data_IF_177501861981
#
_entry.id   IF_177501861981
#
_cell.length_a   1.000
_cell.length_b   1.000
_cell.length_c   1.000
_cell.angle_alpha   90.00
_cell.angle_beta   90.00
_cell.angle_gamma   90.00
#
_symmetry.space_group_name_H-M   'P 1'
#
loop_
_entity.id
_entity.type
_entity.pdbx_description
1 polymer ?
#
# COMPACT_ATOMS: atom_id res chain seq x y z
N UNK A 1 5.49 -16.60 -1.01
CA UNK A 1 6.36 -16.07 0.47
C UNK A 1 6.94 -15.07 0.87
N UNK A 2 6.66 -14.25 1.58
CA UNK A 2 6.93 -13.36 2.66
C UNK A 2 8.49 -12.85 2.26
N UNK A 3 8.94 -11.45 1.74
CA UNK A 3 9.94 -10.58 1.46
C UNK A 3 10.75 -10.93 3.10
N UNK A 4 11.98 -10.99 3.01
CA UNK A 4 12.57 -10.51 4.25
C UNK A 4 12.98 -9.74 5.04
N UNK A 5 12.22 -8.76 4.28
CA UNK A 5 12.40 -7.68 5.07
C UNK A 5 10.84 -7.72 5.98
N UNK A 6 9.53 -8.39 5.63
CA UNK A 6 8.46 -8.07 5.95
C UNK A 6 8.61 -9.14 7.70
N UNK A 7 8.93 -10.28 7.09
CA UNK A 7 9.03 -11.62 7.99
C UNK A 7 9.36 -11.01 9.27
N UNK A 8 10.18 -10.60 10.16
CA UNK A 8 10.54 -10.30 11.88
C UNK A 8 10.07 -8.68 11.88
N UNK A 9 9.71 -7.58 11.27
CA UNK A 9 9.17 -6.27 10.91
C UNK A 9 7.64 -5.86 11.30
N UNK A 10 7.01 -7.35 11.63
CA UNK A 10 5.45 -6.71 11.59
C UNK A 10 4.87 -7.17 12.63
N UNK A 11 4.16 -7.03 13.62
CA UNK A 11 3.03 -6.77 14.32
C UNK A 11 1.70 -7.31 14.07
N UNK A 12 1.84 -7.05 12.88
CA UNK A 12 0.42 -8.12 12.23
C UNK A 12 0.86 -7.83 10.14
N UNK A 13 0.02 -8.64 9.73
CA UNK A 13 0.38 -9.33 8.56
C UNK A 13 -0.72 -7.76 7.67
N UNK A 14 -0.71 -6.67 8.06
CA UNK A 14 -1.15 -5.32 7.31
C UNK A 14 -0.09 -4.70 6.69
N UNK A 15 -0.67 -4.23 5.38
CA UNK A 15 -0.29 -3.13 4.88
C UNK A 15 -1.58 -1.80 5.03
N UNK A 16 -0.95 -0.38 5.58
CA UNK A 16 -1.58 -0.05 5.37
C UNK A 16 -1.52 1.51 3.88
N UNK A 17 -2.94 0.95 3.08
CA UNK A 17 -3.16 1.73 1.58
C UNK A 17 -2.66 2.72 1.42
N UNK A 18 -1.94 3.50 0.58
CA UNK A 18 -1.69 4.65 0.33
C UNK A 18 -3.24 5.59 0.41
N UNK A 19 -3.34 6.25 0.85
CA UNK A 19 -4.84 7.43 0.65
C UNK A 19 -4.21 8.43 0.09
N UNK A 20 -4.77 8.88 -0.96
CA UNK A 20 -4.68 10.43 -1.70
C UNK A 20 -5.07 11.24 -0.73
N UNK A 21 -4.35 12.35 -0.94
CA UNK A 21 -3.83 14.04 0.25
C UNK A 21 -3.79 13.49 1.85
N UNK A 22 -4.28 12.26 2.02
CA UNK A 22 -4.43 11.82 4.07
C UNK A 22 -3.22 11.17 4.23
N UNK A 23 -2.71 10.50 3.34
CA UNK A 23 -1.34 9.87 4.25
C UNK A 23 -0.05 10.64 3.79
N UNK A 24 0.48 10.92 5.34
CA UNK A 24 1.27 11.68 5.08
C UNK A 24 2.63 11.23 6.29
N UNK A 25 3.70 11.85 6.54
CA UNK A 25 4.91 11.45 7.13
C UNK A 25 4.10 11.10 8.73
N UNK A 26 3.45 11.67 9.21
CA UNK A 26 2.71 11.40 10.73
C UNK A 26 2.14 10.09 10.45
N UNK A 27 1.40 9.72 9.78
CA UNK A 27 -0.02 8.60 9.96
C UNK A 27 1.53 7.71 9.40
N UNK A 28 2.49 7.88 8.24
CA UNK A 28 3.12 6.13 7.68
C UNK A 28 4.43 5.96 9.04
N UNK A 29 4.79 6.71 9.56
CA UNK A 29 5.48 6.62 10.99
C UNK A 29 4.88 6.03 11.97
N UNK A 30 3.71 6.78 11.92
CA UNK A 30 2.73 5.62 13.22
C UNK A 30 2.21 4.61 13.27
N UNK A 31 2.51 4.06 11.38
CA UNK A 31 1.81 2.88 11.41
C UNK A 31 2.96 1.93 11.43
N UNK A 32 4.12 2.32 11.12
CA UNK A 32 5.45 1.32 11.01
C UNK A 32 5.95 1.22 11.90
N UNK A 33 6.10 2.22 13.06
CA UNK A 33 6.12 1.98 14.50
C UNK A 33 5.19 1.08 15.26
N UNK A 34 3.85 0.97 14.81
CA UNK A 34 2.80 -0.03 14.92
C UNK A 34 3.32 -1.25 14.69
N UNK A 35 4.34 -1.72 13.71
CA UNK A 35 4.57 -2.54 13.17
C UNK A 35 3.89 -3.21 11.88
N UNK A 36 3.21 -2.35 11.61
CA UNK A 36 2.00 -2.21 10.20
C UNK A 36 2.73 -1.45 8.93
N UNK A 37 3.18 -1.90 7.63
CA UNK A 37 3.97 -1.30 6.63
C UNK A 37 2.71 -0.08 6.55
N UNK A 38 3.36 1.11 7.06
CA UNK A 38 2.63 2.18 6.06
C UNK A 38 3.01 3.30 4.92
N UNK A 39 2.46 3.25 4.07
CA UNK A 39 2.09 4.03 2.96
C UNK A 39 1.42 5.40 2.51
N UNK A 40 2.47 5.85 1.57
CA UNK A 40 1.93 7.62 0.88
C UNK A 40 2.10 6.89 -0.47
N UNK A 41 1.22 8.09 -1.20
CA UNK A 41 0.92 8.23 -2.63
C UNK A 41 2.70 9.54 -3.00
N UNK A 42 3.54 9.11 -4.35
CA UNK A 42 4.44 10.18 -4.38
C UNK A 42 3.58 11.77 -4.56
N UNK A 43 2.69 11.62 -5.34
CA UNK A 43 1.70 12.69 -5.58
C UNK A 43 1.28 13.50 -4.51
N UNK A 44 1.05 12.96 -3.00
CA UNK A 44 0.39 13.90 -2.21
C UNK A 44 1.74 14.72 -1.12
N UNK A 45 3.17 14.43 -2.22
CA UNK A 45 4.23 15.38 -1.77
C UNK A 45 4.66 16.63 -2.24
N UNK A 46 3.85 17.91 -2.39
CA UNK A 46 3.66 18.82 -2.92
C UNK A 46 4.23 20.28 -1.79
N UNK A 47 5.07 21.33 -3.20
CA UNK A 47 5.95 20.68 -4.48
C UNK A 47 6.44 19.39 -4.40
N UNK A 48 6.65 18.98 -5.73
CA UNK A 48 7.73 17.76 -5.85
C UNK A 48 8.60 17.30 -5.15
N UNK A 49 9.40 18.78 -4.49
CA UNK A 49 10.86 18.18 -4.08
C UNK A 49 10.63 17.92 -2.25
N UNK A 50 9.49 18.01 -2.05
CA UNK A 50 9.12 17.73 -0.54
C UNK A 50 8.94 16.46 -0.37
N UNK A 51 9.30 15.81 -1.29
CA UNK A 51 8.83 13.92 -1.23
C UNK A 51 10.66 13.45 -0.77
N UNK A 52 11.31 14.45 -0.83
CA UNK A 52 12.79 13.76 -0.55
C UNK A 52 12.55 14.17 0.79
N UNK A 53 12.27 15.28 1.43
CA UNK A 53 12.10 15.66 2.81
C UNK A 53 11.44 14.49 3.73
N UNK A 54 9.87 14.06 2.74
CA UNK A 54 9.30 13.54 3.56
C UNK A 54 9.90 11.61 4.02
N UNK A 55 10.66 11.13 2.85
CA UNK A 55 11.61 9.77 3.04
C UNK A 55 12.46 10.06 4.26
N UNK A 56 13.18 11.23 3.69
CA UNK A 56 14.55 11.45 5.01
C UNK A 56 13.48 11.49 6.29
N UNK A 57 12.86 12.24 7.08
CA UNK A 57 11.92 12.56 7.99
C UNK A 57 11.43 10.93 8.33
N UNK A 58 10.72 10.12 7.51
CA UNK A 58 10.28 8.63 7.90
C UNK A 58 11.59 7.86 8.13
N UNK A 59 12.66 7.66 7.34
CA UNK A 59 13.74 7.11 7.69
C UNK A 59 14.81 7.15 9.18
N UNK A 60 14.55 8.97 9.08
CA UNK A 60 15.48 9.47 10.42
C UNK A 60 14.38 8.86 11.47
N UNK A 61 13.12 9.02 11.76
CA UNK A 61 12.01 9.02 12.86
C UNK A 61 11.97 7.17 12.84
N UNK A 62 12.09 6.68 12.30
CA UNK A 62 12.02 4.63 12.14
C UNK A 62 13.13 4.31 12.81
N UNK A 63 14.32 4.77 11.94
CA UNK A 63 15.86 4.88 12.73
C UNK A 63 16.09 4.75 14.17
N UNK A 64 15.83 6.46 14.30
CA UNK A 64 15.72 6.33 16.11
C UNK A 64 14.63 5.88 16.89
N UNK A 65 13.55 5.64 16.57
CA UNK A 65 12.61 4.70 16.83
C UNK A 65 13.42 3.30 17.21
N UNK A 66 13.63 2.73 16.05
CA UNK A 66 14.32 1.38 16.08
C UNK A 66 15.44 1.34 17.59
N UNK A 67 16.57 2.20 17.28
CA UNK A 67 17.51 2.14 18.64
C UNK A 67 17.10 2.41 19.51
N UNK A 68 15.72 2.72 20.04
CA UNK A 68 14.97 3.17 21.06
C UNK A 68 14.51 2.38 21.80
N UNK A 69 13.70 1.53 20.82
CA UNK A 69 13.13 -0.07 21.34
C UNK A 69 13.65 -1.06 20.47
N UNK A 70 14.79 -1.90 20.67
CA UNK A 70 15.24 -2.73 19.90
C UNK A 70 14.79 -3.68 19.77
N UNK A 71 14.01 -4.54 20.74
CA UNK A 71 13.06 -5.37 20.48
C UNK A 71 11.53 -5.24 20.25
N UNK A 72 11.10 -4.10 19.20
CA UNK A 72 9.97 -3.83 19.37
C UNK A 72 10.33 -4.20 17.56
N UNK A 73 9.35 -4.60 16.32
CA UNK A 73 9.07 -4.60 15.15
C UNK A 73 8.88 -3.09 14.73
N UNK A 74 9.91 -2.72 13.58
CA UNK A 74 9.69 -1.78 13.28
C UNK A 74 9.07 -2.14 11.99
N UNK A 75 8.15 -1.95 11.24
CA UNK A 75 7.88 -2.03 9.85
C UNK A 75 8.86 -1.25 9.08
N UNK A 76 8.55 -1.62 7.38
CA UNK A 76 9.46 -0.88 6.17
C UNK A 76 8.32 -0.10 5.89
N UNK A 77 7.88 1.14 5.25
CA UNK A 77 7.29 2.11 4.49
C UNK A 77 7.18 1.51 3.56
N UNK A 78 6.36 2.21 2.41
CA UNK A 78 6.45 2.02 1.11
C UNK A 78 6.22 3.35 0.60
N UNK A 79 6.27 3.72 -1.08
CA UNK A 79 5.58 5.12 -1.73
C UNK A 79 4.92 4.41 -3.00
N UNK A 80 4.28 4.96 -2.78
CA UNK A 80 2.71 4.63 -4.00
C UNK A 80 4.02 5.21 -5.43
N UNK A 81 3.54 4.93 -6.40
CA UNK A 81 3.39 5.45 -7.82
C UNK A 81 2.40 4.92 -8.71
N UNK A 82 1.99 6.08 -9.08
CA UNK A 82 1.21 5.95 -10.29
C UNK A 82 1.64 6.06 -11.65
N UNK A 83 1.52 4.99 -12.69
CA UNK A 83 2.25 4.43 -13.32
C UNK A 83 1.64 5.01 -14.39
N UNK A 84 1.22 5.97 -14.95
CA UNK A 84 0.52 6.92 -16.19
C UNK A 84 0.87 7.78 -16.69
N UNK A 85 0.50 7.74 -18.11
CA UNK A 85 1.14 8.81 -18.96
C UNK A 85 0.74 9.92 -18.29
N UNK A 86 -0.11 10.76 -17.48
CA UNK A 86 -0.55 11.88 -17.44
C UNK A 86 0.25 12.14 -15.95
N UNK A 87 0.99 11.44 -15.59
CA UNK A 87 1.79 11.55 -14.17
C UNK A 87 3.21 11.85 -14.71
N UNK A 88 3.71 13.31 -14.81
CA UNK A 88 4.58 13.88 -15.55
C UNK A 88 5.83 13.65 -14.36
N UNK A 89 5.30 13.64 -13.64
CA UNK A 89 6.67 13.50 -12.12
C UNK A 89 6.92 12.26 -12.02
N UNK A 90 6.87 11.40 -12.56
CA UNK A 90 6.88 9.51 -12.38
C UNK A 90 7.89 9.36 -12.42
N UNK A 91 8.85 9.78 -13.00
CA UNK A 91 10.54 9.50 -13.46
C UNK A 91 11.27 10.04 -12.21
N UNK A 92 11.04 11.43 -12.13
CA UNK A 92 11.36 12.43 -10.83
C UNK A 92 10.93 11.65 -9.39
N UNK A 93 10.06 11.54 -9.43
CA UNK A 93 9.84 10.53 -7.67
C UNK A 93 10.16 9.05 -7.63
N UNK A 94 10.74 8.59 -8.72
CA UNK A 94 11.02 7.33 -8.74
C UNK A 94 13.13 7.74 -8.86
N UNK A 95 13.60 8.45 -9.26
CA UNK A 95 14.66 8.95 -9.25
C UNK A 95 14.97 8.96 -8.20
N UNK A 96 14.03 9.82 -7.09
CA UNK A 96 14.11 10.38 -5.50
C UNK A 96 13.49 8.91 -4.59
N UNK A 97 12.68 8.22 -4.79
CA UNK A 97 12.82 6.98 -4.42
C UNK A 97 14.27 6.00 -4.07
N UNK A 98 14.66 5.77 -5.33
CA UNK A 98 16.07 5.38 -5.87
C UNK A 98 17.42 5.68 -4.84
N UNK A 99 17.07 7.30 -5.05
CA UNK A 99 18.35 7.77 -4.04
C UNK A 99 18.22 7.64 -3.05
N UNK A 100 16.84 8.05 -2.30
CA UNK A 100 16.56 7.53 -0.99
C UNK A 100 16.73 6.42 -0.50
N UNK A 101 16.86 5.07 -1.04
CA UNK A 101 16.65 3.80 -0.98
C UNK A 101 15.09 3.58 -0.66
N UNK A 102 14.24 3.37 -1.36
CA UNK A 102 12.84 3.85 -0.38
C UNK A 102 12.53 1.93 -0.48
N UNK A 103 12.59 1.65 0.75
CA UNK A 103 12.16 -0.37 0.85
C UNK A 103 11.23 -0.79 0.27
N UNK A 104 9.94 0.04 -0.51
CA UNK A 104 8.89 -0.81 -1.13
C UNK A 104 8.14 0.38 -1.74
N UNK A 105 8.42 -0.04 -3.15
CA UNK A 105 7.36 0.31 -4.27
C UNK A 105 6.01 -0.40 -4.11
N UNK A 106 5.44 0.74 -4.49
CA UNK A 106 3.69 0.22 -4.76
C UNK A 106 3.32 0.77 -6.20
N UNK A 107 3.08 0.13 -7.16
CA UNK A 107 2.88 0.41 -8.48
C UNK A 107 1.29 0.25 -8.60
N UNK A 108 0.68 1.06 -9.12
CA UNK A 108 -1.09 1.72 -10.07
C UNK A 108 -0.61 1.74 -10.91
N UNK A 109 -1.29 1.05 -11.99
CA UNK A 109 -2.11 0.89 -13.69
C UNK A 109 -0.86 0.28 -14.16
N UNK A 110 0.42 0.52 -14.66
CA UNK A 110 0.84 -0.14 -15.57
C UNK A 110 2.33 -0.69 -14.56
N UNK A 111 2.66 -1.81 -14.51
CA UNK A 111 3.87 -1.56 -13.54
C UNK A 111 5.05 -1.45 -14.94
N UNK A 112 5.93 -0.51 -14.57
CA UNK A 112 6.62 -0.38 -15.70
C UNK A 112 8.42 -1.12 -15.59
N UNK A 113 8.75 -1.49 -16.84
CA UNK A 113 9.92 -2.79 -16.38
C UNK A 113 11.00 -2.08 -15.75
N UNK A 114 11.63 -0.59 -16.33
CA UNK A 114 12.46 0.10 -16.34
C UNK A 114 12.27 0.58 -14.41
N UNK A 115 10.92 0.97 -14.19
CA UNK A 115 10.70 1.01 -12.84
C UNK A 115 11.31 -0.09 -11.63
N UNK A 116 11.06 -1.33 -12.22
CA UNK A 116 11.24 -2.62 -11.25
C UNK A 116 12.51 -2.85 -11.61
N UNK A 117 13.59 -2.61 -12.46
CA UNK A 117 14.66 -2.85 -12.76
C UNK A 117 15.49 -1.72 -11.89
N UNK A 118 14.97 -0.55 -11.86
CA UNK A 118 15.49 0.58 -11.43
C UNK A 118 15.68 0.30 -9.36
N UNK A 119 14.32 0.13 -9.06
CA UNK A 119 13.99 -0.55 -7.26
C UNK A 119 14.68 -1.69 -7.27
N UNK A 120 14.74 -2.75 -8.10
CA UNK A 120 15.88 -3.73 -7.75
C UNK A 120 17.28 -3.48 -7.30
N UNK A 121 17.93 -2.37 -8.17
CA UNK A 121 19.54 -1.81 -8.37
C UNK A 121 19.79 -1.80 -7.30
N UNK A 122 18.47 -1.20 -5.93
CA UNK A 122 19.90 -1.19 -4.36
C UNK A 122 19.05 -2.08 -3.33
N UNK A 123 17.84 -3.26 -3.83
CA UNK A 123 17.45 -3.96 -3.25
C UNK A 123 15.87 -3.79 -2.67
N UNK A 124 15.23 -2.59 -3.37
CA UNK A 124 13.71 -2.81 -2.86
C UNK A 124 13.03 -3.17 -3.43
N UNK A 125 11.58 -3.51 -3.07
CA UNK A 125 10.24 -4.15 -3.45
C UNK A 125 9.76 -3.06 -4.45
N UNK A 126 8.59 -3.86 -5.31
CA UNK A 126 8.03 -3.46 -5.79
C UNK A 126 6.60 -4.59 -5.97
N UNK A 127 5.73 -4.25 -5.34
CA UNK A 127 4.27 -4.20 -4.73
C UNK A 127 3.63 -3.80 -6.52
N UNK A 128 2.32 -4.79 -6.98
CA UNK A 128 1.43 -3.53 -8.00
C UNK A 128 0.68 -4.13 -8.06
N UNK A 129 -0.58 -3.34 -7.88
CA UNK A 129 -2.17 -2.77 -7.65
C UNK A 129 -2.75 -3.73 -8.85
N UNK A 130 -3.74 -5.10 -9.15
CA UNK A 130 -3.96 -5.50 -10.12
C UNK A 130 -5.51 -5.72 -9.37
N UNK A 131 -6.53 -6.23 -10.46
CA UNK A 131 -7.86 -6.04 -10.29
C UNK A 131 -8.42 -7.62 -10.75
N UNK A 132 -7.46 -8.72 -11.88
CA UNK A 132 -7.78 -9.35 -12.00
C UNK A 132 -6.65 -10.13 -12.65
N UNK A 133 -6.60 -11.52 -12.91
CA UNK A 133 -5.88 -12.37 -13.40
C UNK A 133 -4.92 -12.36 -14.44
N UNK A 134 -5.53 -11.73 -15.00
CA UNK A 134 -4.68 -10.89 -16.45
C UNK A 134 -3.93 -9.93 -16.08
N UNK A 135 -4.24 -8.70 -15.19
CA UNK A 135 -3.44 -7.56 -14.95
C UNK A 135 -1.90 -8.52 -14.40
N UNK A 136 -2.73 -9.71 -13.20
CA UNK A 136 -1.49 -10.17 -12.33
C UNK A 136 -0.63 -11.09 -13.11
N UNK A 137 -0.35 -11.92 -13.94
CA UNK A 137 0.32 -11.92 -14.88
C UNK A 137 1.35 -11.06 -15.74
N UNK A 138 0.46 -10.29 -16.05
CA UNK A 138 1.33 -9.25 -16.70
C UNK A 138 2.28 -8.67 -15.97
N UNK A 139 1.45 -8.08 -14.52
CA UNK A 139 3.00 -7.89 -13.11
C UNK A 139 4.14 -8.54 -13.12
N UNK A 140 3.58 -9.83 -12.91
CA UNK A 140 4.64 -10.57 -12.76
C UNK A 140 5.74 -10.80 -13.97
N UNK A 141 5.10 -10.88 -15.38
CA UNK A 141 6.17 -11.10 -16.35
C UNK A 141 7.00 -9.60 -16.45
N UNK A 142 6.74 -8.41 -15.97
CA UNK A 142 7.22 -7.37 -15.35
C UNK A 142 8.24 -7.34 -14.17
N UNK A 143 8.39 -8.89 -13.45
CA UNK A 143 9.14 -9.08 -12.28
C UNK A 143 9.14 -8.16 -11.01
N UNK A 144 7.60 -8.13 -10.88
CA UNK A 144 7.41 -7.56 -9.67
C UNK A 144 7.14 -8.10 -8.49
N UNK A 145 7.86 -8.07 -7.27
CA UNK A 145 7.78 -8.95 -5.82
C UNK A 145 6.71 -9.53 -5.19
N UNK A 146 5.48 -8.93 -5.46
CA UNK A 146 4.12 -8.91 -5.00
C UNK A 146 3.00 -8.33 -5.69
N UNK A 147 1.87 -8.94 -5.52
CA UNK A 147 0.57 -8.69 -5.99
C UNK A 147 -0.40 -7.78 -4.91
N UNK A 148 -1.00 -7.05 -4.90
CA UNK A 148 -2.08 -6.06 -4.18
C UNK A 148 -3.45 -6.69 -5.41
N UNK A 149 -3.81 -7.85 -4.68
CA UNK A 149 -5.28 -8.26 -5.29
C UNK A 149 -6.47 -6.70 -4.74
N UNK A 150 -7.04 -5.92 -5.62
CA UNK A 150 -7.53 -4.87 -5.35
C UNK A 150 -9.20 -5.31 -5.98
N UNK A 151 -9.56 -5.81 -4.89
CA UNK A 151 -11.48 -6.92 -5.07
C UNK A 151 -12.41 -5.50 -4.57
N UNK A 152 -13.45 -6.60 -5.06
CA UNK A 152 -15.05 -5.92 -4.74
C UNK A 152 -14.95 -5.45 -3.19
N UNK A 153 -14.94 -4.03 -2.80
CA UNK A 153 -15.41 -3.82 -1.57
C UNK A 153 -13.82 -3.03 -1.08
N UNK A 154 -13.16 -3.00 -1.75
CA UNK A 154 -12.22 -1.75 -1.36
C UNK A 154 -12.55 -0.34 -2.13
N UNK A 155 -12.02 0.40 -1.36
CA UNK A 155 -12.37 1.96 -1.49
C UNK A 155 -11.17 2.49 -3.12
N UNK A 156 -11.65 3.55 -3.61
CA UNK A 156 -10.87 4.22 -4.41
C UNK A 156 -11.35 3.27 -5.95
N UNK A 157 -10.18 3.56 -6.55
CA UNK A 157 -10.42 2.39 -7.86
C UNK A 157 -10.30 0.82 -7.71
N UNK A 158 -11.86 0.33 -7.15
CA UNK A 158 -11.64 -1.17 -6.96
C UNK A 158 -11.98 -1.66 -8.15
N UNK A 159 -11.42 -3.49 -7.82
CA UNK A 159 -12.15 -4.27 -8.97
C UNK A 159 -13.57 -4.46 -8.50
N UNK A 160 -14.26 -5.34 -9.59
CA UNK A 160 -15.35 -5.96 -9.45
C UNK A 160 -15.77 -7.40 -8.61
N UNK A 161 -14.17 -8.08 -9.09
CA UNK A 161 -14.00 -9.75 -8.38
C UNK A 161 -14.26 -9.92 -7.31
N UNK A 162 -14.92 -10.57 -6.80
CA UNK A 162 -14.89 -11.27 -5.55
C UNK A 162 -13.34 -11.49 -4.75
N UNK A 163 -12.89 -11.11 -3.52
CA UNK A 163 -11.57 -11.92 -3.03
C UNK A 163 -11.67 -12.93 -2.86
N UNK A 164 -12.87 -13.91 -2.74
CA UNK A 164 -13.08 -15.11 -2.68
C UNK A 164 -12.35 -15.95 -4.11
N UNK A 165 -12.57 -15.28 -5.02
CA UNK A 165 -12.53 -15.78 -6.45
C UNK A 165 -11.13 -15.20 -6.58
N UNK A 166 -11.15 -14.22 -7.24
CA UNK A 166 -9.74 -13.73 -7.54
C UNK A 166 -8.48 -14.02 -6.82
N UNK A 167 -8.70 -14.26 -5.82
CA UNK A 167 -7.55 -14.89 -4.38
C UNK A 167 -6.99 -16.43 -4.93
N UNK A 168 -8.21 -17.23 -5.00
CA UNK A 168 -7.94 -18.81 -4.96
C UNK A 168 -7.61 -18.60 -6.68
N UNK A 169 -8.27 -17.95 -7.47
CA UNK A 169 -7.57 -18.39 -8.63
C UNK A 169 -6.00 -17.66 -9.28
N UNK A 170 -6.27 -16.88 -8.35
CA UNK A 170 -4.14 -16.40 -8.44
C UNK A 170 -3.22 -17.46 -7.90
N UNK A 171 -3.91 -17.94 -6.37
CA UNK A 171 -2.89 -18.90 -5.98
C UNK A 171 -2.68 -20.11 -6.84
N UNK A 172 -3.58 -20.27 -7.75
CA UNK A 172 -3.46 -21.79 -8.38
C UNK A 172 -1.98 -21.59 -9.47
N UNK A 173 -1.34 -20.14 -9.62
CA UNK A 173 -0.14 -20.82 -10.45
C UNK A 173 1.03 -19.22 -10.18
N UNK A 174 0.61 -18.90 -8.72
CA UNK A 174 1.30 -17.66 -8.25
C UNK A 174 1.78 -18.12 -7.02
N UNK A 175 2.90 -18.08 -6.42
CA UNK A 175 3.34 -19.09 -5.17
C UNK A 175 4.01 -17.64 -4.31
N UNK A 176 4.25 -16.66 -5.08
CA UNK A 176 5.04 -14.95 -4.60
C UNK A 176 4.03 -14.39 -3.51
N UNK A 177 4.39 -13.24 -3.50
CA UNK A 177 3.57 -12.32 -2.30
C UNK A 177 2.23 -11.82 -2.95
N UNK A 178 1.24 -12.15 -1.87
CA UNK A 178 0.08 -11.65 -2.10
C UNK A 178 -0.58 -10.65 -0.86
N UNK A 179 -1.11 -9.52 -1.40
CA UNK A 179 -1.79 -8.74 -0.42
C UNK A 179 -3.49 -8.26 -0.67
N UNK A 180 -4.22 -9.12 0.18
CA UNK A 180 -5.35 -9.00 -0.50
C UNK A 180 -6.29 -7.59 0.21
N UNK A 181 -6.84 -7.11 -0.69
CA UNK A 181 -8.04 -5.72 -0.62
C UNK A 181 -9.17 -6.09 -0.69
N UNK A 182 -10.29 -5.48 -0.13
CA UNK A 182 -12.07 -5.35 -0.30
C UNK A 182 -11.94 -5.74 0.88
N UNK A 183 -12.75 -4.83 1.54
CA UNK A 183 -13.49 -4.76 2.61
C UNK A 183 -13.08 -5.05 4.16
N UNK A 184 -11.62 -4.77 4.14
CA UNK A 184 -10.70 -5.46 5.40
C UNK A 184 -11.19 -4.13 6.30
N UNK A 185 -11.29 -4.10 7.62
CA UNK A 185 -11.11 -3.09 8.27
C UNK A 185 -10.99 -3.69 10.13
N UNK A 186 -10.69 -5.04 10.26
CA UNK A 186 -10.31 -5.47 11.33
C UNK A 186 -9.88 -6.92 11.52
N UNK A 187 -9.64 -6.61 12.64
CA UNK A 187 -8.65 -8.08 12.90
C UNK A 187 -9.37 -9.37 12.50
N UNK A 188 -10.27 -9.64 12.68
CA UNK A 188 -11.74 -10.83 11.74
C UNK A 188 -11.26 -10.76 10.41
N UNK A 189 -11.15 -9.66 9.57
CA UNK A 189 -11.01 -9.94 8.04
C UNK A 189 -9.92 -9.62 7.76
N UNK A 190 -8.65 -9.63 8.69
CA UNK A 190 -7.24 -9.98 8.49
C UNK A 190 -7.23 -11.53 8.51
N UNK A 191 -7.58 -12.12 9.41
CA UNK A 191 -7.47 -13.12 10.26
C UNK A 191 -8.18 -14.31 8.68
N UNK A 192 -9.14 -13.54 8.09
CA UNK A 192 -9.65 -14.12 7.24
C UNK A 192 -8.93 -14.29 5.80
N UNK A 193 -8.63 -13.09 5.50
CA UNK A 193 -7.85 -12.89 4.14
C UNK A 193 -6.50 -13.63 4.25
N UNK A 194 -5.86 -14.40 5.24
CA UNK A 194 -4.48 -15.45 5.89
C UNK A 194 -5.08 -16.39 5.60
N UNK A 195 -6.22 -17.06 5.96
CA UNK A 195 -6.42 -18.40 6.18
C UNK A 195 -7.53 -18.96 4.60
N UNK A 196 -7.98 -17.75 3.77
CA UNK A 196 -7.96 -17.63 2.28
C UNK A 196 -6.69 -17.92 1.34
N UNK A 197 -5.55 -17.71 2.44
CA UNK A 197 -4.19 -18.31 1.13
C UNK A 197 -3.34 -16.45 1.11
N UNK A 198 -3.94 -15.28 1.42
CA UNK A 198 -3.21 -14.48 1.50
C UNK A 198 -1.91 -13.94 2.10
N UNK A 199 -0.87 -13.52 2.01
CA UNK A 199 0.61 -13.62 2.85
C UNK A 199 0.42 -12.03 3.37
N UNK A 200 -0.55 -11.31 3.29
CA UNK A 200 -0.94 -10.01 4.11
C UNK A 200 -2.18 -8.94 3.76
N UNK A 201 -2.90 -8.63 4.96
CA UNK A 201 -4.08 -7.78 4.47
C UNK A 201 -3.52 -6.28 3.77
N UNK A 202 -3.94 -5.60 2.65
CA UNK A 202 -3.92 -4.65 2.69
C UNK A 202 -5.57 -3.31 2.97
N UNK A 203 -5.01 -2.45 3.70
CA UNK A 203 -6.11 -1.65 4.60
C UNK A 203 -6.08 -0.33 4.62
N UNK A 204 -6.88 0.27 3.66
CA UNK A 204 -7.36 1.87 3.78
C UNK A 204 -8.01 2.68 4.64
N UNK A 205 -9.31 2.29 4.42
CA UNK A 205 -10.31 3.44 5.33
C UNK A 205 -10.33 3.17 6.75
N UNK A 206 -9.63 1.99 7.68
CA UNK A 206 -9.89 1.96 9.26
C UNK A 206 -8.39 2.94 9.33
N UNK A 207 -7.54 3.41 8.30
CA UNK A 207 -6.64 4.38 8.52
C UNK A 207 -6.96 5.91 8.61
N UNK A 208 -8.22 5.94 7.55
CA UNK A 208 -8.49 7.25 7.89
C UNK A 208 -8.86 7.92 8.37
N UNK A 209 -9.71 6.99 9.54
CA UNK A 209 -10.44 7.48 11.36
C UNK A 209 -9.81 7.72 12.49
N UNK A 210 -7.98 7.59 11.86
CA UNK A 210 -6.98 7.26 12.81
C UNK A 210 -7.10 9.15 13.40
N UNK A 211 -6.20 9.38 14.62
CA UNK A 211 -5.58 10.61 14.72
C UNK A 211 -4.27 11.10 13.62
N UNK A 212 -3.77 10.08 13.64
CA UNK A 212 -2.43 10.61 13.08
C UNK A 212 -2.52 10.71 11.05
N UNK A 213 -4.16 10.51 10.94
CA UNK A 213 -4.76 10.71 9.52
C UNK A 213 -4.54 12.16 9.26
N UNK A 214 -4.60 12.82 7.88
CA UNK A 214 -4.53 14.33 7.62
C UNK A 214 -6.39 14.25 7.02
N UNK A 215 -7.04 13.28 7.10
CA UNK A 215 -8.60 13.55 6.93
C UNK A 215 -9.18 14.64 8.02
N UNK A 216 -10.13 15.46 7.90
CA UNK A 216 -10.78 16.33 8.10
C UNK A 216 -11.91 15.46 9.11
N UNK A 217 -11.89 16.48 10.60
CA UNK A 217 -12.69 15.47 11.60
C UNK A 217 -13.76 15.22 11.29
N UNK A 218 -14.61 16.03 10.18
CA UNK A 218 -16.08 15.50 10.19
C UNK A 218 -15.97 14.25 9.31
N UNK A 219 -15.12 14.29 8.41
CA UNK A 219 -14.80 13.02 7.69
C UNK A 219 -14.56 11.52 8.50
N UNK A 220 -13.65 11.74 9.45
CA UNK A 220 -13.14 10.95 10.14
C UNK A 220 -14.32 10.44 11.02
N UNK A 221 -15.25 11.56 11.43
CA UNK A 221 -16.49 11.07 12.22
C UNK A 221 -17.59 10.39 11.30
N UNK A 222 -17.89 10.54 10.00
CA UNK A 222 -18.74 10.45 8.97
C UNK A 222 -18.59 8.80 8.78
N UNK A 223 -17.36 8.37 8.61
CA UNK A 223 -16.60 7.13 8.45
C UNK A 223 -16.92 6.19 9.90
N UNK A 224 -16.75 6.79 11.19
CA UNK A 224 -17.28 6.47 12.13
C UNK A 224 -18.65 5.23 12.21
N UNK A 225 -19.46 7.07 11.58
CA UNK A 225 -20.77 6.45 11.85
C UNK A 225 -21.45 5.93 10.53
N UNK A 226 -20.99 5.17 9.60
CA UNK A 226 -21.02 5.24 8.75
C UNK A 226 -21.22 3.11 8.63
N UNK A 227 -22.34 2.37 8.15
CA UNK A 227 -22.45 1.45 8.57
C UNK A 227 -22.35 0.48 6.59
N UNK A 228 -22.07 -0.73 6.43
CA UNK A 228 -22.15 -1.19 5.11
C UNK A 228 -22.88 -0.89 4.08
N UNK A 229 -24.12 -0.25 4.58
CA UNK A 229 -25.12 -0.06 3.71
C UNK A 229 -25.24 1.39 2.99
N UNK A 230 -24.48 1.87 3.39
CA UNK A 230 -23.43 3.82 3.35
C UNK A 230 -22.47 3.74 2.33
N UNK A 231 -21.97 2.50 2.17
CA UNK A 231 -21.02 2.28 1.00
C UNK A 231 -21.79 1.94 -0.42
N UNK A 232 -21.21 3.24 -0.99
CA UNK A 232 -21.42 3.26 -2.49
C UNK A 232 -20.70 2.88 -3.98
N UNK A 233 -20.92 1.89 -4.29
CA UNK A 233 -20.10 1.51 -5.61
C UNK A 233 -20.61 2.65 -6.81
N UNK A 234 -19.78 3.14 -7.49
CA UNK A 234 -20.02 4.30 -8.24
C UNK A 234 -19.21 4.21 -9.51
N UNK A 235 -19.66 4.20 -10.83
CA UNK A 235 -18.68 4.18 -11.97
C UNK A 235 -18.29 5.65 -12.41
N UNK A 236 -18.44 6.59 -12.06
CA UNK A 236 -17.91 8.14 -11.73
C UNK A 236 -17.93 8.89 -10.68
N UNK A 237 -16.50 9.38 -10.13
CA UNK A 237 -16.58 10.20 -9.03
C UNK A 237 -16.36 11.56 -9.34
N UNK A 238 -16.47 11.95 -10.73
CA UNK A 238 -16.79 13.29 -10.84
C UNK A 238 -18.46 14.14 -10.65
N UNK A 239 -19.03 12.84 -10.30
CA UNK A 239 -20.59 13.33 -10.24
C UNK A 239 -21.07 12.83 -8.55
N UNK A 240 -19.90 12.61 -7.78
CA UNK A 240 -20.14 12.65 -6.28
C UNK A 240 -20.03 14.30 -5.48
#
# INVERSE_FOLDING_TARGET
MLPEILKNNLSVPVVGAPLFIISRPGLVIAQCKAGVVGSFPALNARPQEVLSDWIKEIKDELGQYKEDNPEKPVAPFAVNQICHLSNDRLFQDVETCVKHEAPIIITSLRPPEDLVKAIHSYGGLVFHDVISTRHAQKAVEQGVDGLILVCAGAGGHAGALSPFALLRETREWYDGTILLSGAISDGYSVASALAMGADLAYMGTRFIATEESEADDDYKQMLIDSAAKDVVYTLSLIHI
#
